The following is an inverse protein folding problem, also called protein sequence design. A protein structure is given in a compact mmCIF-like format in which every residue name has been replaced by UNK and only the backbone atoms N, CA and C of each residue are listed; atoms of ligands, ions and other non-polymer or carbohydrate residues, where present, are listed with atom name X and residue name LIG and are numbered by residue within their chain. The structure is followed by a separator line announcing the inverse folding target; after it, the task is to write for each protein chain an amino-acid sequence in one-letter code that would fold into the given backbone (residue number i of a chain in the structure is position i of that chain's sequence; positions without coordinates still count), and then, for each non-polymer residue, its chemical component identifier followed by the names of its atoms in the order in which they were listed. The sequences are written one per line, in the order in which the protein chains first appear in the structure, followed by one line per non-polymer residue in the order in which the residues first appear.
data_IF_149951207276
#
_entry.id   IF_149951207276
#
_cell.length_a   1.000
_cell.length_b   1.000
_cell.length_c   1.000
_cell.angle_alpha   90.00
_cell.angle_beta   90.00
_cell.angle_gamma   90.00
#
_symmetry.space_group_name_H-M   'P 1'
#
loop_
_entity.id
_entity.type
_entity.pdbx_description
1 polymer ?
#
# COMPACT_ATOMS: atom_id res chain seq x y z
N UNK A 1 -4.82 12.63 -24.61
CA UNK A 1 -3.86 11.56 -23.71
C UNK A 1 -3.72 12.21 -22.77
N UNK A 2 -4.68 11.36 -21.71
CA UNK A 2 -4.74 11.52 -20.22
C UNK A 2 -3.26 11.28 -19.47
N UNK A 3 -2.59 12.15 -18.73
CA UNK A 3 -1.46 11.71 -18.05
C UNK A 3 -1.95 11.51 -16.56
N UNK A 4 -1.80 9.97 -15.90
CA UNK A 4 -1.76 9.93 -14.45
C UNK A 4 -0.44 10.37 -13.88
N UNK A 5 -0.43 10.45 -12.61
CA UNK A 5 0.58 10.57 -12.01
C UNK A 5 1.15 9.20 -11.60
N UNK A 6 2.54 8.44 -11.50
CA UNK A 6 3.16 7.32 -11.09
C UNK A 6 3.52 7.36 -9.55
N UNK A 7 2.76 6.96 -8.79
CA UNK A 7 3.91 6.72 -7.89
C UNK A 7 4.83 5.74 -7.44
N UNK A 8 6.07 5.90 -6.94
CA UNK A 8 7.15 5.26 -6.82
C UNK A 8 7.81 5.16 -5.55
N UNK A 9 8.72 4.18 -4.92
CA UNK A 9 9.92 3.91 -3.84
C UNK A 9 10.71 4.07 -4.45
N UNK A 10 11.99 4.36 -3.15
CA UNK A 10 13.13 3.83 -3.25
C UNK A 10 13.61 2.54 -2.85
N UNK A 11 14.53 2.00 -3.07
CA UNK A 11 15.01 0.58 -2.36
C UNK A 11 15.63 0.42 -1.22
N UNK A 12 15.54 1.70 -0.28
CA UNK A 12 15.72 1.67 0.93
C UNK A 12 14.60 1.91 1.63
N UNK A 13 13.81 2.31 1.12
CA UNK A 13 12.22 2.73 2.04
C UNK A 13 11.90 1.25 2.44
N UNK A 14 10.81 1.37 3.69
CA UNK A 14 10.09 0.59 4.32
C UNK A 14 9.04 0.26 3.75
N UNK A 15 8.72 -1.19 4.26
CA UNK A 15 7.88 -1.57 3.62
C UNK A 15 6.35 -1.47 4.25
N UNK A 16 6.76 -0.14 5.53
CA UNK A 16 5.49 0.60 6.04
C UNK A 16 5.27 1.27 4.72
N UNK A 17 6.20 2.01 4.62
CA UNK A 17 5.83 3.31 3.76
C UNK A 17 5.47 2.74 2.60
N UNK A 18 5.48 1.61 2.09
CA UNK A 18 5.13 0.76 0.32
C UNK A 18 3.52 0.65 0.51
N UNK A 19 3.51 -0.14 1.76
CA UNK A 19 1.94 -0.37 2.36
C UNK A 19 1.03 1.44 2.60
N UNK A 20 1.13 1.76 3.11
CA UNK A 20 0.64 3.15 3.38
C UNK A 20 0.67 4.00 1.67
N UNK A 21 1.39 3.86 1.40
CA UNK A 21 1.81 4.46 -0.64
C UNK A 21 0.42 3.52 -1.43
N UNK A 22 0.71 2.21 -1.41
CA UNK A 22 -0.33 1.31 -1.96
C UNK A 22 -1.51 1.51 -1.55
N UNK A 23 -2.52 1.60 0.11
CA UNK A 23 -3.74 2.21 0.13
C UNK A 23 -4.12 3.63 0.44
N UNK A 24 -3.22 4.74 0.44
CA UNK A 24 -3.27 5.85 0.24
C UNK A 24 -4.07 6.03 -1.35
N UNK A 25 -3.44 6.05 -2.49
CA UNK A 25 -3.40 6.05 -3.68
C UNK A 25 -4.55 4.92 -4.32
N UNK A 26 -4.40 4.08 -3.25
CA UNK A 26 -5.14 2.79 -4.16
C UNK A 26 -4.87 2.25 -5.06
N UNK A 27 -3.81 1.94 -4.99
CA UNK A 27 -3.24 1.02 -6.36
C UNK A 27 -2.68 -0.09 -5.93
N UNK A 28 -2.10 -1.38 -6.88
CA UNK A 28 -1.84 -2.63 -6.22
C UNK A 28 -0.33 -3.04 -6.22
N UNK A 29 0.17 -1.81 -7.35
CA UNK A 29 1.93 -2.25 -7.12
C UNK A 29 2.50 -0.60 -6.95
N UNK A 30 3.72 -0.32 -6.45
CA UNK A 30 4.74 0.51 -6.66
C UNK A 30 5.90 0.29 -7.52
N UNK A 31 6.53 0.35 -8.43
CA UNK A 31 7.69 0.25 -8.69
C UNK A 31 9.16 1.06 -8.04
N UNK A 32 9.78 0.13 -7.35
CA UNK A 32 10.82 0.27 -7.10
C UNK A 32 12.37 1.62 -8.01
N UNK A 33 12.74 2.77 -7.46
CA UNK A 33 13.45 3.37 -8.19
C UNK A 33 14.49 3.84 -7.79
N UNK A 34 15.62 3.73 -8.17
CA UNK A 34 16.51 4.19 -7.41
C UNK A 34 17.15 5.53 -7.95
N UNK A 35 18.19 6.24 -7.27
CA UNK A 35 17.87 7.54 -7.41
C UNK A 35 18.55 7.75 -8.70
N UNK A 36 19.07 7.29 -9.41
CA UNK A 36 18.85 7.75 -11.16
C UNK A 36 17.73 7.37 -12.07
N UNK A 37 16.81 7.61 -11.31
CA UNK A 37 15.31 7.25 -11.68
C UNK A 37 14.92 5.88 -13.15
N UNK A 38 15.49 4.89 -11.75
CA UNK A 38 15.80 3.56 -12.99
C UNK A 38 15.30 2.69 -12.04
N UNK A 39 14.07 2.01 -12.75
CA UNK A 39 13.27 1.04 -12.28
C UNK A 39 14.27 -0.09 -11.08
N UNK A 40 14.42 -0.45 -10.25
CA UNK A 40 15.24 -1.45 -9.94
C UNK A 40 14.50 -2.89 -9.44
N UNK A 41 13.03 -2.81 -9.23
CA UNK A 41 12.10 -3.74 -8.96
C UNK A 41 9.87 -3.20 -8.66
N UNK A 42 9.74 -3.67 -8.32
CA UNK A 42 8.68 -3.40 -7.80
C UNK A 42 7.77 -4.31 -6.50
N UNK A 43 6.88 -3.46 -5.74
CA UNK A 43 6.18 -3.92 -4.83
C UNK A 43 4.76 -4.21 -5.11
N UNK A 44 4.42 -5.46 -4.90
CA UNK A 44 2.54 -5.41 -4.93
C UNK A 44 1.95 -5.46 -3.94
N UNK A 45 0.80 -5.60 -3.00
CA UNK A 45 -0.35 -5.85 -2.19
C UNK A 45 0.35 -7.21 -2.33
N UNK A 46 0.20 -7.76 -2.86
CA UNK A 46 0.58 -9.46 -2.75
C UNK A 46 1.68 -9.89 -2.34
N UNK A 47 3.03 -9.08 -2.14
CA UNK A 47 4.05 -9.26 -1.59
C UNK A 47 3.67 -9.01 -0.05
N UNK A 48 3.03 -8.43 -0.06
CA UNK A 48 2.81 -7.47 1.57
C UNK A 48 1.76 -8.68 2.24
N UNK A 49 0.67 -9.11 1.46
CA UNK A 49 0.19 -10.17 2.16
C UNK A 49 0.91 -11.62 2.56
N UNK A 50 2.00 -12.19 1.94
CA UNK A 50 2.66 -13.24 1.56
C UNK A 50 3.68 -12.70 2.58
N UNK A 51 4.43 -11.51 3.19
CA UNK A 51 5.11 -11.18 4.40
C UNK A 51 4.31 -11.24 5.56
N UNK A 52 3.16 -10.85 5.91
CA UNK A 52 2.23 -11.35 7.03
C UNK A 52 1.84 -12.55 7.57
N UNK A 53 1.61 -13.34 6.04
CA UNK A 53 1.31 -14.62 6.30
C UNK A 53 2.28 -15.75 6.76
N UNK A 54 3.47 -15.22 6.31
CA UNK A 54 5.19 -15.41 7.21
C UNK A 54 5.38 -14.85 8.23
N UNK A 55 4.49 -14.07 8.89
CA UNK A 55 4.97 -13.72 10.54
C UNK A 55 6.54 -12.73 10.21
N UNK A 56 6.41 -11.88 9.03
CA UNK A 56 7.84 -11.57 8.93
C UNK A 56 7.36 -9.63 9.22
N UNK A 57 6.17 -9.28 9.13
CA UNK A 57 5.83 -8.02 9.42
C UNK A 57 4.60 -7.84 10.33
N UNK A 58 5.12 -6.97 11.43
CA UNK A 58 3.88 -6.92 12.74
C UNK A 58 3.31 -5.90 12.22
N UNK A 59 2.58 -6.02 11.04
CA UNK A 59 1.09 -5.58 10.38
C UNK A 59 0.38 -5.07 11.45
N UNK A 60 0.02 -3.84 11.81
CA UNK A 60 -0.71 -3.69 12.68
C UNK A 60 -2.07 -4.41 12.00
N UNK A 61 -2.91 -5.40 12.74
CA UNK A 61 -4.14 -6.24 12.61
C UNK A 61 -5.17 -5.15 12.04
N UNK A 62 -5.37 -3.63 12.22
CA UNK A 62 -6.01 -2.68 11.92
C UNK A 62 -5.70 -2.21 10.27
N UNK A 63 -4.61 -2.63 9.94
CA UNK A 63 -4.51 -2.37 8.38
C UNK A 63 -4.65 -3.02 7.36
N UNK A 64 -4.65 -4.27 8.00
CA UNK A 64 -5.09 -5.52 6.54
C UNK A 64 -6.19 -6.03 7.44
N UNK A 65 -7.37 -6.73 6.95
CA UNK A 65 -8.25 -7.56 7.22
C UNK A 65 -7.75 -8.61 6.83
N UNK A 66 -8.03 -9.88 7.76
CA UNK A 66 -7.84 -11.16 7.27
C UNK A 66 -8.12 -11.65 5.79
N UNK A 67 -7.39 -12.39 5.43
CA UNK A 67 -7.24 -12.86 4.10
C UNK A 67 -9.04 -13.35 3.26
N UNK A 68 -9.66 -13.25 4.11
CA UNK A 68 -11.36 -14.16 3.62
C UNK A 68 -11.94 -12.68 3.92
N UNK A 69 -11.99 -11.09 4.11
CA UNK A 69 -12.11 -10.04 4.64
C UNK A 69 -11.73 -9.24 3.59
N UNK A 70 -10.43 -9.36 3.12
CA UNK A 70 -9.57 -8.46 2.62
C UNK A 70 -10.37 -7.29 1.60
N UNK A 71 -10.86 -7.50 0.74
CA UNK A 71 -11.78 -6.67 -0.14
C UNK A 71 -12.93 -5.43 0.40
N UNK A 72 -13.50 -5.93 1.71
CA UNK A 72 -14.90 -5.37 2.43
C UNK A 72 -14.21 -4.62 3.70
N UNK A 73 -13.60 -4.85 4.57
CA UNK A 73 -13.43 -4.03 5.44
C UNK A 73 -11.86 -3.45 4.96
N UNK A 74 -11.41 -3.36 3.86
CA UNK A 74 -10.32 -2.09 2.73
C UNK A 74 -11.43 -1.31 2.83
N UNK A 75 -12.36 -1.59 2.36
CA UNK A 75 -13.79 -0.79 1.50
C UNK A 75 -14.40 -0.13 3.16
N UNK A 76 -14.56 -0.50 4.19
CA UNK A 76 -14.99 0.26 5.17
C UNK A 76 -14.00 0.89 5.70
N UNK A 77 -12.73 0.64 6.17
CA UNK A 77 -11.79 1.43 6.34
C UNK A 77 -11.65 3.13 5.46
N UNK A 78 -11.99 2.66 3.85
CA UNK A 78 -11.48 3.66 2.99
C UNK A 78 -13.08 4.50 3.03
N UNK A 79 -14.55 4.18 3.80
CA UNK A 79 -14.93 5.15 4.13
C UNK A 79 -15.23 5.46 5.11
N UNK A 80 -14.54 5.06 6.64
CA UNK A 80 -14.05 5.62 7.69
C UNK A 80 -13.31 6.82 7.62
N UNK A 81 -12.30 6.34 6.83
CA UNK A 81 -11.32 7.55 6.46
C UNK A 81 -11.62 8.86 5.69
N UNK A 82 -12.10 8.45 4.42
CA UNK A 82 -13.13 9.51 3.88
C UNK A 82 -13.92 10.50 4.91
N UNK A 83 -14.97 10.11 6.18
CA UNK A 83 -15.55 10.41 6.91
C UNK A 83 -15.06 11.23 7.97
N UNK A 84 -13.65 11.24 8.15
CA UNK A 84 -13.27 11.99 9.27
C UNK A 84 -12.33 13.02 8.98
N UNK A 85 -12.18 13.18 7.48
CA UNK A 85 -11.44 13.83 6.74
C UNK A 85 -12.07 15.40 6.37
N UNK A 86 -13.43 15.60 6.93
CA UNK A 86 -14.43 16.59 6.84
C UNK A 86 -15.03 16.91 8.18
N UNK A 87 -14.53 17.52 8.85
CA UNK A 87 -15.21 18.47 9.95
C UNK A 87 -14.26 19.18 10.62
N UNK A 88 -13.49 20.46 10.30
CA UNK A 88 -12.98 21.44 11.19
C UNK A 88 -11.31 21.58 10.97
#
# INVERSE_FOLDING_TARGET
MSVQPLYSIGPEDTVDTALEMLVKYKIAGLPVVDATNKVVGVVSDFDLLALDALGRINVDQNLFPSADQTWQAFKEVKVMLSKSAGTK
#
